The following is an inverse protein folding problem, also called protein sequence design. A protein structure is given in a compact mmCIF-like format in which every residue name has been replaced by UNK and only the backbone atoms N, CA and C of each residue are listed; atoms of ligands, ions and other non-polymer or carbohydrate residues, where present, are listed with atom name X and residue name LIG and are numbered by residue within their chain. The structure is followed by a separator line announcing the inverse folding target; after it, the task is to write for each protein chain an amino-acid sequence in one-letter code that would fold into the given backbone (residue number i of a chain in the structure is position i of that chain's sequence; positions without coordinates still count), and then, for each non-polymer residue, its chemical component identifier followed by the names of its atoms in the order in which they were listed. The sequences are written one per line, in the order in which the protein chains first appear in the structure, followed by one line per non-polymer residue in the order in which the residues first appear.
data_IF_007011531261
#
_entry.id   IF_007011531261
#
_cell.length_a   1.000
_cell.length_b   1.000
_cell.length_c   1.000
_cell.angle_alpha   90.00
_cell.angle_beta   90.00
_cell.angle_gamma   90.00
#
_symmetry.space_group_name_H-M   'P 1'
#
loop_
_entity.id
_entity.type
_entity.pdbx_description
1 polymer ?
#
# COMPACT_ATOMS: atom_id res chain seq x y z
N UNK A 1 25.63 -1.17 6.98
CA UNK A 1 24.81 -2.27 6.22
C UNK A 1 23.52 -1.59 6.25
N UNK A 2 22.61 -0.82 5.18
CA UNK A 2 21.49 -0.42 5.21
C UNK A 2 20.91 -1.86 5.20
N UNK A 3 19.85 -1.95 6.22
CA UNK A 3 19.03 -3.20 6.03
C UNK A 3 17.73 -3.15 4.35
N UNK A 4 18.03 -4.49 4.32
CA UNK A 4 17.27 -4.36 2.83
C UNK A 4 15.94 -4.91 3.14
N UNK A 5 14.92 -4.07 2.81
CA UNK A 5 13.55 -4.20 3.20
C UNK A 5 13.62 -5.17 1.56
N UNK A 6 12.95 -6.31 2.42
CA UNK A 6 11.88 -6.90 0.75
C UNK A 6 10.95 -6.81 0.68
N UNK A 7 9.70 -7.28 -0.14
CA UNK A 7 8.87 -6.85 -0.18
C UNK A 7 8.05 -7.95 0.00
N UNK A 8 6.52 -7.94 0.67
CA UNK A 8 5.86 -9.34 1.27
C UNK A 8 5.20 -9.71 -0.10
N UNK A 9 4.93 -10.78 -0.70
CA UNK A 9 4.26 -10.97 -2.17
C UNK A 9 3.05 -11.65 -1.59
N UNK A 10 1.83 -11.02 -2.03
CA UNK A 10 0.27 -11.40 -1.64
C UNK A 10 0.01 -12.70 -2.45
N UNK A 11 -0.52 -13.80 -1.85
CA UNK A 11 -0.92 -15.12 -2.66
C UNK A 11 -2.40 -14.40 -3.66
N UNK A 12 -2.60 -15.19 -4.53
CA UNK A 12 -3.83 -14.96 -5.35
C UNK A 12 -4.75 -16.54 -4.54
N UNK A 13 -5.82 -15.71 -5.04
CA UNK A 13 -7.08 -16.62 -4.57
C UNK A 13 -8.32 -16.12 -5.32
N UNK A 14 -8.95 -17.14 -5.51
CA UNK A 14 -10.28 -16.53 -5.95
C UNK A 14 -11.29 -16.24 -4.87
N UNK A 15 -11.32 -16.52 -3.97
CA UNK A 15 -12.43 -16.05 -2.46
C UNK A 15 -11.45 -15.49 -1.53
N UNK A 16 -12.43 -13.99 -0.85
CA UNK A 16 -11.70 -13.50 -0.03
C UNK A 16 -11.83 -14.18 1.45
N UNK A 17 -11.25 -14.35 2.29
CA UNK A 17 -11.44 -15.29 3.27
C UNK A 17 -12.24 -14.32 4.18
N UNK A 18 -13.25 -15.32 4.55
CA UNK A 18 -13.88 -15.02 5.87
C UNK A 18 -13.19 -15.51 7.42
N UNK A 19 -13.65 -14.59 8.45
CA UNK A 19 -13.43 -14.41 10.06
C UNK A 19 -13.13 -13.11 10.48
N UNK A 20 -13.24 -13.08 11.72
CA UNK A 20 -12.90 -12.44 12.67
C UNK A 20 -11.38 -11.44 12.82
N UNK A 21 -10.24 -12.05 12.36
CA UNK A 21 -8.84 -11.77 11.73
C UNK A 21 -8.82 -11.59 11.07
N UNK A 22 -9.83 -10.58 10.25
CA UNK A 22 -9.01 -10.44 8.68
C UNK A 22 -9.28 -8.85 8.47
N UNK A 23 -7.91 -8.43 7.88
CA UNK A 23 -8.26 -6.77 7.54
C UNK A 23 -8.58 -7.26 5.77
N UNK A 24 -9.20 -6.32 5.36
CA UNK A 24 -9.61 -6.22 3.79
C UNK A 24 -9.11 -4.75 3.41
N UNK A 25 -8.18 -5.03 2.55
CA UNK A 25 -8.30 -3.27 2.18
C UNK A 25 -8.68 -3.27 0.65
N UNK A 26 -9.05 -2.21 -0.31
CA UNK A 26 -8.92 -2.10 -1.43
C UNK A 26 -7.57 -2.33 -2.20
N UNK A 27 -7.94 -3.31 -3.14
CA UNK A 27 -6.76 -3.19 -4.01
C UNK A 27 -6.75 -2.66 -4.87
N UNK A 28 -5.75 -1.22 -4.78
CA UNK A 28 -5.39 -0.24 -5.52
C UNK A 28 -4.93 -0.88 -6.56
N UNK A 29 -5.06 0.02 -7.86
CA UNK A 29 -3.98 -0.87 -9.49
C UNK A 29 -3.48 1.27 -9.90
N UNK A 30 -2.09 0.77 -9.22
CA UNK A 30 -1.14 1.73 -9.42
C UNK A 30 0.25 1.43 -9.09
N UNK A 31 1.30 1.83 -8.92
CA UNK A 31 2.61 1.35 -8.34
C UNK A 31 2.87 1.02 -7.12
N UNK A 32 3.35 -0.26 -6.99
CA UNK A 32 3.85 -0.66 -5.17
C UNK A 32 5.17 0.65 -5.21
N UNK A 33 4.83 0.92 -3.84
CA UNK A 33 6.24 2.35 -3.72
C UNK A 33 6.68 1.94 -2.00
N UNK A 34 7.65 2.20 -1.93
CA UNK A 34 7.97 2.09 -0.84
C UNK A 34 8.84 3.58 -0.40
N UNK A 35 8.31 4.43 0.64
CA UNK A 35 9.01 5.36 0.73
C UNK A 35 9.55 5.33 2.51
N UNK A 36 11.07 5.52 2.14
CA UNK A 36 12.09 5.74 2.94
C UNK A 36 12.48 7.18 3.40
N UNK A 37 12.38 6.82 5.41
CA UNK A 37 13.09 7.95 5.08
C UNK A 37 14.12 7.83 6.07
N UNK A 38 15.39 8.40 6.55
CA UNK A 38 16.43 7.75 7.10
C UNK A 38 17.57 9.32 7.67
N UNK A 39 18.62 9.13 7.80
CA UNK A 39 19.34 10.18 8.30
C UNK A 39 20.18 11.16 6.38
N UNK A 40 19.72 9.98 5.33
CA UNK A 40 20.47 10.89 4.37
C UNK A 40 18.93 11.64 3.67
N UNK A 41 18.32 11.12 4.28
CA UNK A 41 16.70 12.33 3.43
C UNK A 41 15.51 11.01 3.29
N UNK A 42 14.78 11.54 2.39
CA UNK A 42 13.79 10.44 1.46
C UNK A 42 13.92 10.15 0.38
N UNK A 43 13.21 8.79 0.02
CA UNK A 43 13.47 7.92 -0.95
C UNK A 43 12.25 7.61 -1.29
N UNK A 44 11.63 7.16 -2.56
CA UNK A 44 10.78 6.82 -2.83
C UNK A 44 11.16 5.66 -3.82
N UNK A 45 11.11 4.79 -3.95
CA UNK A 45 11.82 3.33 -4.70
C UNK A 45 10.23 2.65 -5.16
N UNK A 46 10.39 2.45 -6.31
CA UNK A 46 9.64 1.36 -6.49
C UNK A 46 9.89 -0.30 -6.13
N UNK A 47 8.73 -0.93 -6.94
CA UNK A 47 8.82 -2.68 -6.65
C UNK A 47 10.28 -3.30 -6.48
N UNK A 48 11.18 -2.76 -8.38
CA UNK A 48 11.78 -3.44 -8.36
C UNK A 48 13.00 -3.03 -7.71
N UNK A 49 12.97 -1.90 -6.52
CA UNK A 49 13.98 -1.05 -6.61
C UNK A 49 14.24 0.58 -7.01
N UNK A 50 14.25 0.57 -7.75
CA UNK A 50 14.41 1.92 -8.80
C UNK A 50 13.98 3.14 -7.81
N UNK A 51 14.97 4.07 -7.68
CA UNK A 51 14.54 5.52 -7.14
C UNK A 51 13.75 6.14 -8.02
N UNK A 52 12.34 6.23 -7.24
CA UNK A 52 11.37 7.24 -8.33
C UNK A 52 11.28 8.78 -7.13
N UNK A 53 12.16 9.08 -6.39
CA UNK A 53 12.12 9.90 -5.14
C UNK A 53 11.49 11.54 -6.28
N UNK A 54 12.46 11.62 -7.35
CA UNK A 54 12.16 12.75 -8.50
C UNK A 54 10.73 12.85 -9.00
N UNK A 55 10.38 11.71 -9.34
CA UNK A 55 9.56 11.19 -10.06
C UNK A 55 7.83 11.52 -9.28
N UNK A 56 7.53 11.31 -7.81
CA UNK A 56 6.74 11.90 -7.41
C UNK A 56 7.08 12.81 -6.36
N UNK A 57 7.09 14.82 -6.52
CA UNK A 57 7.83 15.00 -5.59
C UNK A 57 7.13 15.71 -4.76
N UNK A 58 5.30 15.42 -4.93
CA UNK A 58 4.89 15.69 -3.81
C UNK A 58 4.82 14.62 -2.52
N UNK A 59 4.44 13.14 -2.47
CA UNK A 59 4.76 12.39 -1.72
C UNK A 59 6.14 12.39 -1.09
N UNK A 60 7.35 12.69 -1.82
CA UNK A 60 8.17 13.01 -1.32
C UNK A 60 8.21 14.47 -0.26
N UNK A 61 7.77 15.46 -0.66
CA UNK A 61 8.12 16.77 -0.03
C UNK A 61 7.03 16.34 1.31
N UNK A 62 5.86 15.81 1.32
CA UNK A 62 5.11 15.33 2.15
C UNK A 62 5.76 14.27 3.39
N UNK A 63 6.39 13.54 3.05
CA UNK A 63 7.76 12.54 3.90
C UNK A 63 8.41 13.35 4.59
N UNK A 64 8.70 14.49 4.28
CA UNK A 64 9.94 15.22 4.91
C UNK A 64 9.35 16.22 6.13
N UNK A 65 7.76 16.40 5.83
CA UNK A 65 6.85 17.23 6.72
C UNK A 65 7.03 16.58 7.86
N UNK A 66 6.44 14.58 7.60
CA UNK A 66 6.25 13.92 8.60
C UNK A 66 7.20 13.69 10.04
N UNK A 67 6.60 13.75 11.72
CA UNK A 67 7.48 14.13 12.49
C UNK A 67 8.15 12.94 12.85
N UNK A 68 8.95 12.25 12.17
CA UNK A 68 9.97 10.86 12.81
C UNK A 68 11.23 10.96 12.06
N UNK A 69 12.52 10.58 12.58
CA UNK A 69 13.18 10.95 12.02
C UNK A 69 13.30 9.54 11.16
N UNK A 70 13.07 8.52 11.04
CA UNK A 70 12.87 7.29 10.38
C UNK A 70 11.91 6.52 10.45
N UNK A 71 11.69 6.07 8.99
CA UNK A 71 10.60 5.01 8.87
C UNK A 71 10.53 4.65 7.53
N UNK A 72 10.02 3.66 7.10
CA UNK A 72 10.26 2.52 6.10
C UNK A 72 8.52 2.10 5.89
N UNK A 73 7.66 2.77 4.82
CA UNK A 73 6.30 2.64 4.57
C UNK A 73 5.95 1.57 3.11
N UNK A 74 5.46 1.05 3.30
CA UNK A 74 4.85 0.04 2.12
C UNK A 74 3.45 0.80 1.42
N UNK A 75 3.41 0.85 0.16
CA UNK A 75 2.38 1.59 0.00
C UNK A 75 1.78 1.16 -1.35
N UNK A 76 1.23 1.89 -2.61
CA UNK A 76 0.30 1.87 -3.30
C UNK A 76 0.52 3.49 -3.98
N UNK A 77 1.42 4.07 -4.92
CA UNK A 77 1.00 5.20 -5.85
C UNK A 77 0.24 5.35 -6.51
N UNK A 78 -0.90 6.30 -6.69
CA UNK A 78 -2.07 6.06 -6.94
C UNK A 78 -2.18 7.68 -7.55
N UNK A 79 -3.07 7.67 -8.73
CA UNK A 79 -3.66 8.64 -9.21
C UNK A 79 -5.10 8.61 -8.86
N UNK A 80 -6.20 9.27 -7.74
CA UNK A 80 -7.49 8.42 -8.12
C UNK A 80 -8.30 9.69 -8.57
N UNK A 81 -9.78 9.11 -9.08
CA UNK A 81 -10.69 10.01 -9.59
C UNK A 81 -11.65 10.39 -8.39
N UNK A 82 -12.53 11.13 -8.66
CA UNK A 82 -13.26 11.91 -7.71
C UNK A 82 -14.45 10.73 -6.77
N UNK A 83 -14.38 9.32 -7.49
CA UNK A 83 -15.43 8.59 -7.07
C UNK A 83 -14.55 7.77 -5.95
N UNK A 84 -12.85 8.51 -6.04
CA UNK A 84 -11.99 6.98 -5.34
C UNK A 84 -10.89 6.05 -6.02
N UNK A 85 -11.74 5.77 -7.70
CA UNK A 85 -11.00 4.54 -8.22
C UNK A 85 -9.90 5.26 -8.63
N UNK A 86 -8.78 3.99 -8.85
CA UNK A 86 -7.37 5.00 -9.15
C UNK A 86 -7.61 4.60 -11.14
N UNK A 87 -7.04 5.84 -11.39
CA UNK A 87 -6.60 5.92 -13.34
C UNK A 87 -5.62 5.43 -13.11
N UNK A 88 -5.18 4.25 -13.49
CA UNK A 88 -3.73 3.92 -13.58
C UNK A 88 -3.40 4.04 -14.69
N UNK A 89 -3.84 4.98 -16.11
CA UNK A 89 -3.67 5.42 -17.38
C UNK A 89 -2.76 6.83 -17.17
N UNK A 90 -3.42 7.61 -16.29
CA UNK A 90 -3.10 9.08 -15.95
C UNK A 90 -1.95 8.84 -15.22
N UNK A 91 -1.94 7.59 -14.22
CA UNK A 91 -0.26 7.41 -13.53
C UNK A 91 0.55 7.09 -14.75
N UNK A 92 0.18 5.81 -15.17
CA UNK A 92 1.47 5.48 -16.31
C UNK A 92 1.82 6.45 -17.51
N UNK A 93 0.96 7.46 -17.97
CA UNK A 93 1.11 8.36 -18.72
C UNK A 93 2.55 9.36 -18.40
N UNK A 94 2.14 9.41 -16.46
CA UNK A 94 3.56 10.30 -16.23
C UNK A 94 2.96 11.95 -15.95
N UNK A 95 1.79 12.32 -16.77
CA UNK A 95 1.36 13.63 -16.85
C UNK A 95 0.64 14.06 -15.18
N UNK A 96 0.32 13.26 -14.55
CA UNK A 96 -0.15 13.16 -13.28
C UNK A 96 0.95 12.89 -12.24
N UNK A 97 1.70 12.88 -12.36
CA UNK A 97 3.38 12.02 -10.94
C UNK A 97 2.98 13.16 -10.32
N UNK A 98 3.12 14.77 -10.52
CA UNK A 98 3.07 15.55 -9.60
C UNK A 98 2.03 15.47 -8.43
N UNK A 99 0.15 15.16 -8.75
CA UNK A 99 -1.03 14.67 -8.39
C UNK A 99 -0.76 13.35 -7.77
N UNK A 100 0.29 12.30 -8.05
CA UNK A 100 -0.10 11.35 -7.35
C UNK A 100 0.06 10.82 -5.89
N UNK A 101 -0.55 10.42 -5.09
CA UNK A 101 -0.30 10.26 -3.60
C UNK A 101 -0.09 8.88 -3.30
N UNK A 102 0.55 8.42 -2.27
CA UNK A 102 0.67 7.20 -1.69
C UNK A 102 -0.27 6.53 -0.71
N UNK A 103 -1.09 5.69 -1.06
CA UNK A 103 -1.75 4.87 -0.41
C UNK A 103 -0.64 4.01 0.71
N UNK A 104 -0.25 4.29 2.10
CA UNK A 104 0.41 3.19 2.94
C UNK A 104 -0.39 2.70 3.72
N UNK A 105 0.22 0.88 3.14
CA UNK A 105 -1.19 -0.18 4.15
C UNK A 105 -0.03 -0.67 5.07
N UNK A 106 1.22 -0.42 4.94
CA UNK A 106 1.80 -1.09 6.05
C UNK A 106 3.32 0.06 6.24
N UNK A 107 3.83 -0.70 8.22
CA UNK A 107 4.72 0.45 8.52
C UNK A 107 5.80 -0.62 8.77
N UNK A 108 7.03 -0.81 7.95
CA UNK A 108 8.02 -1.83 8.28
C UNK A 108 9.18 -1.33 9.42
N UNK A 109 9.14 -0.13 9.63
CA UNK A 109 10.16 0.22 10.58
C UNK A 109 10.00 1.77 10.93
N UNK A 110 10.38 2.33 12.20
CA UNK A 110 10.27 3.27 12.52
C UNK A 110 11.08 3.42 13.67
N UNK A 111 11.36 4.92 14.11
CA UNK A 111 12.85 5.10 14.95
C UNK A 111 13.44 4.78 15.05
N UNK A 112 14.08 3.53 14.37
CA UNK A 112 15.10 2.37 14.65
C UNK A 112 14.48 0.84 15.13
N UNK A 113 13.08 0.76 15.25
CA UNK A 113 12.43 -0.41 15.48
C UNK A 113 12.38 -1.02 13.90
N UNK A 114 12.36 -2.19 13.95
CA UNK A 114 12.32 -2.94 13.10
C UNK A 114 10.87 -3.46 13.30
N UNK A 115 9.94 -3.72 12.86
CA UNK A 115 8.70 -3.51 13.12
C UNK A 115 8.06 -5.18 12.28
N UNK A 116 8.95 -5.56 11.52
CA UNK A 116 8.88 -6.63 10.72
C UNK A 116 8.36 -7.98 11.54
N UNK A 117 8.43 -7.65 13.05
CA UNK A 117 8.19 -8.88 13.90
C UNK A 117 7.11 -8.45 14.59
N UNK A 118 6.66 -7.76 14.75
CA UNK A 118 5.30 -7.39 15.30
C UNK A 118 3.73 -7.50 14.69
N UNK A 119 2.76 -7.70 14.82
CA UNK A 119 1.70 -7.94 14.48
C UNK A 119 0.91 -7.19 13.56
N UNK A 120 0.52 -7.10 12.60
CA UNK A 120 -0.23 -6.46 11.58
C UNK A 120 -0.76 -5.16 12.29
N UNK A 121 -1.68 -5.62 13.32
CA UNK A 121 -2.49 -4.37 13.90
C UNK A 121 -1.68 -3.54 14.15
N UNK A 122 -0.70 -3.80 15.59
CA UNK A 122 0.24 -3.16 15.80
C UNK A 122 0.70 -1.82 14.74
N UNK A 123 1.45 -2.56 13.69
CA UNK A 123 2.05 -1.76 12.36
C UNK A 123 0.74 -0.81 12.01
N UNK A 124 0.03 -1.24 11.65
CA UNK A 124 -1.25 -0.21 11.12
C UNK A 124 -1.51 1.22 12.65
N UNK A 125 -1.65 0.87 13.48
CA UNK A 125 -1.79 1.34 14.47
C UNK A 125 -0.88 2.54 14.94
N UNK A 126 0.65 1.82 14.37
CA UNK A 126 1.77 2.48 14.32
C UNK A 126 1.72 3.66 13.18
N UNK A 127 1.31 3.31 11.85
CA UNK A 127 0.78 3.87 10.81
C UNK A 127 0.07 5.03 10.75
N UNK A 128 -1.32 4.78 11.45
CA UNK A 128 -2.48 5.63 11.64
C UNK A 128 -1.62 6.86 12.76
N UNK A 129 -0.98 6.44 13.57
CA UNK A 129 -0.54 7.35 14.54
C UNK A 129 0.64 8.44 13.72
N UNK A 130 1.10 7.63 13.07
CA UNK A 130 2.49 8.34 12.29
C UNK A 130 1.87 9.86 11.06
N UNK A 131 0.91 9.34 10.47
CA UNK A 131 0.17 10.27 9.47
C UNK A 131 -1.12 10.78 9.78
N UNK A 132 -1.60 10.71 11.31
CA UNK A 132 -2.56 11.77 11.08
C UNK A 132 -3.28 12.73 11.82
N UNK A 133 -1.47 13.49 11.67
CA UNK A 133 -1.68 15.05 11.13
C UNK A 133 -1.02 15.48 9.77
N UNK A 134 -1.28 14.98 8.64
CA UNK A 134 -0.45 15.15 7.56
C UNK A 134 -1.97 14.22 6.49
N UNK A 135 -2.66 15.15 5.85
CA UNK A 135 -4.48 14.86 5.83
C UNK A 135 -3.74 14.92 3.97
N UNK A 136 -2.73 14.78 3.78
CA UNK A 136 -2.07 15.11 2.12
C UNK A 136 -1.36 14.41 1.91
N UNK A 137 -1.22 13.89 0.48
CA UNK A 137 -0.12 12.99 -0.21
C UNK A 137 0.45 11.75 -0.01
N UNK A 138 0.32 11.60 1.91
CA UNK A 138 0.71 10.04 2.09
C UNK A 138 -0.75 9.69 2.94
N UNK A 139 -1.77 9.00 2.80
CA UNK A 139 -2.30 8.62 3.41
C UNK A 139 -2.64 6.87 3.91
N UNK A 140 -3.37 6.81 5.08
CA UNK A 140 -3.41 5.07 5.38
C UNK A 140 -4.21 4.78 4.62
N UNK A 141 -4.00 3.39 3.75
CA UNK A 141 -5.22 2.84 3.20
C UNK A 141 -5.79 2.48 3.99
N UNK A 142 -7.70 2.77 3.49
CA UNK A 142 -8.51 2.08 4.35
C UNK A 142 -8.66 1.15 4.51
N UNK A 143 -9.28 0.35 5.09
CA UNK A 143 -9.71 -1.16 5.89
C UNK A 143 -10.42 -1.06 6.21
N UNK A 144 -11.31 -2.44 6.50
CA UNK A 144 -12.46 -2.77 7.29
C UNK A 144 -11.99 -4.48 7.49
N UNK A 145 -13.16 -4.78 8.78
CA UNK A 145 -13.00 -5.66 9.88
C UNK A 145 -13.31 -7.02 10.01
N UNK A 146 -13.28 -8.20 9.41
CA UNK A 146 -13.98 -9.69 10.49
C UNK A 146 -14.49 -9.89 8.87
N UNK A 147 -15.95 -10.71 9.10
CA UNK A 147 -16.29 -11.95 7.90
C UNK A 147 -16.79 -10.96 7.02
N UNK A 148 -17.30 -9.71 7.33
CA UNK A 148 -17.58 -8.81 6.15
C UNK A 148 -16.74 -8.98 4.42
N UNK A 149 -15.45 -9.86 4.58
CA UNK A 149 -14.54 -9.12 3.49
C UNK A 149 -15.57 -10.01 1.92
N UNK A 150 -16.47 -11.30 2.04
CA UNK A 150 -17.20 -11.80 0.73
C UNK A 150 -18.20 -10.51 0.49
N UNK A 151 -18.87 -9.99 1.33
CA UNK A 151 -19.73 -8.73 0.66
C UNK A 151 -18.96 -7.81 0.75
N UNK A 152 -17.59 -7.55 0.98
CA UNK A 152 -17.29 -6.20 0.60
C UNK A 152 -16.66 -6.27 -0.93
N UNK A 153 -16.07 -7.80 -1.16
CA UNK A 153 -15.65 -7.76 -2.69
C UNK A 153 -16.42 -7.52 -3.76
N UNK A 154 -17.93 -8.25 -3.41
CA UNK A 154 -18.41 -7.82 -4.03
C UNK A 154 -19.42 -6.42 -4.23
N UNK A 155 -19.01 -5.05 -3.20
CA UNK A 155 -19.40 -4.17 -3.34
C UNK A 155 -18.56 -3.69 -3.92
N UNK A 156 -17.10 -3.72 -3.80
CA UNK A 156 -15.85 -3.32 -4.34
C UNK A 156 -16.12 -3.82 -6.32
N UNK A 157 -16.54 -4.60 -6.43
CA UNK A 157 -16.32 -5.18 -7.76
C UNK A 157 -17.64 -4.81 -7.94
N UNK A 158 -18.96 -4.07 -7.58
CA UNK A 158 -19.95 -3.42 -8.27
C UNK A 158 -19.47 -1.66 -8.30
N UNK A 159 -18.67 -1.92 -7.82
CA UNK A 159 -17.78 -0.08 -8.22
C UNK A 159 -17.08 0.28 -8.39
N UNK A 160 -16.81 -1.08 -9.50
CA UNK A 160 -15.60 -1.16 -10.24
C UNK A 160 -14.29 -1.20 -10.20
N UNK A 161 -13.82 -1.66 -8.56
CA UNK A 161 -12.87 -1.36 -8.13
C UNK A 161 -11.91 -2.86 -8.48
N UNK A 162 -10.65 -2.93 -8.26
CA UNK A 162 -9.45 -3.81 -9.24
C UNK A 162 -9.73 -4.78 -7.85
N UNK A 163 -10.44 -5.19 -6.88
CA UNK A 163 -10.33 -6.02 -6.16
C UNK A 163 -10.51 -5.95 -4.39
N UNK A 164 -9.60 -6.87 -3.92
CA UNK A 164 -9.47 -6.56 -2.46
C UNK A 164 -7.89 -7.31 -1.93
N UNK A 165 -7.45 -7.01 -1.09
CA UNK A 165 -6.28 -7.35 -0.12
C UNK A 165 -6.60 -7.99 0.64
N UNK A 166 -6.77 -8.77 1.65
CA UNK A 166 -6.87 -9.12 3.13
C UNK A 166 -5.55 -9.98 3.23
N UNK A 167 -5.45 -9.50 4.86
CA UNK A 167 -4.60 -9.88 5.68
C UNK A 167 -4.64 -9.86 6.57
N UNK A 168 -4.25 -11.19 7.75
CA UNK A 168 -4.51 -11.43 8.81
C UNK A 168 -3.85 -10.33 9.77
N UNK A 169 -4.71 -10.01 10.64
CA UNK A 169 -4.15 -9.00 12.14
C UNK A 169 -3.24 -9.47 12.74
N UNK A 170 -2.98 -10.62 13.47
CA UNK A 170 -1.90 -11.34 14.54
C UNK A 170 -0.70 -11.26 13.29
N UNK A 171 -0.70 -11.23 11.86
CA UNK A 171 0.64 -12.25 10.97
C UNK A 171 1.50 -11.16 11.28
N UNK A 172 2.67 -11.10 11.21
CA UNK A 172 3.83 -10.43 11.14
C UNK A 172 4.30 -10.09 9.47
N UNK A 173 5.16 -9.41 9.06
CA UNK A 173 5.94 -8.68 7.89
C UNK A 173 6.49 -10.21 7.49
N UNK A 174 6.20 -10.59 6.69
CA UNK A 174 7.36 -12.33 6.00
C UNK A 174 7.53 -11.56 4.35
N UNK A 175 8.58 -11.37 4.37
CA UNK A 175 8.89 -10.66 3.21
C UNK A 175 9.34 -11.96 1.87
N UNK A 176 8.93 -11.67 0.54
CA UNK A 176 8.91 -12.67 -0.41
C UNK A 176 7.37 -13.87 -0.07
N UNK A 177 7.36 -14.16 1.03
CA UNK A 177 5.79 -15.15 0.93
C UNK A 177 5.31 -14.46 2.79
N UNK A 178 4.47 -13.96 2.74
CA UNK A 178 3.04 -13.64 3.18
C UNK A 178 1.61 -14.33 3.27
N UNK A 179 1.37 -13.78 4.44
CA UNK A 179 -0.15 -14.20 4.59
C UNK A 179 -1.13 -13.25 3.77
N UNK A 180 -0.81 -12.55 2.84
CA UNK A 180 -1.88 -11.64 1.80
C UNK A 180 -2.57 -12.58 1.64
N UNK A 181 -3.68 -12.32 0.96
CA UNK A 181 -4.60 -13.10 -0.11
C UNK A 181 -5.26 -12.06 -0.69
N UNK A 182 -5.07 -11.78 -2.23
CA UNK A 182 -5.29 -11.47 -3.01
C UNK A 182 -6.50 -11.61 -3.68
N UNK A 183 -7.70 -10.78 -3.91
CA UNK A 183 -8.70 -11.51 -5.05
C UNK A 183 -8.96 -10.44 -5.57
N UNK A 184 -8.76 -10.29 -7.38
CA UNK A 184 -9.26 -9.68 -8.39
C UNK A 184 -10.50 -9.94 -8.99
N UNK A 185 -11.06 -8.64 -8.71
CA UNK A 185 -12.73 -8.26 -9.86
C UNK A 185 -12.17 -8.84 -11.53
N UNK A 186 -12.78 -9.84 -11.66
CA UNK A 186 -12.58 -10.49 -13.36
C UNK A 186 -12.73 -9.28 -14.22
N UNK A 187 -13.63 -8.26 -14.21
CA UNK A 187 -13.97 -7.56 -14.84
C UNK A 187 -13.43 -6.29 -14.99
N UNK A 188 -12.71 -6.08 -14.15
CA UNK A 188 -11.85 -4.90 -13.86
C UNK A 188 -10.63 -5.62 -15.25
N UNK A 189 -10.02 -3.44 -15.77
CA UNK A 189 -9.29 -3.49 -16.95
C UNK A 189 -7.85 -4.08 -16.21
N UNK A 190 -7.41 -4.22 -14.94
CA UNK A 190 -6.17 -4.77 -14.36
C UNK A 190 -6.31 -6.05 -14.37
N UNK A 191 -7.25 -7.14 -14.42
CA UNK A 191 -7.51 -8.46 -14.38
C UNK A 191 -6.57 -8.85 -15.54
N UNK A 192 -6.40 -8.33 -16.77
CA UNK A 192 -6.10 -8.86 -18.13
C UNK A 192 -4.86 -8.10 -18.60
N UNK A 193 -4.12 -6.91 -17.69
CA UNK A 193 -3.01 -6.59 -17.87
C UNK A 193 -2.18 -7.63 -17.31
N UNK A 194 -1.10 -8.19 -17.99
CA UNK A 194 0.05 -8.81 -17.58
C UNK A 194 1.16 -8.40 -16.98
N UNK A 195 1.02 -9.08 -16.07
CA UNK A 195 2.08 -8.78 -14.73
C UNK A 195 3.21 -8.16 -15.55
N UNK A 196 3.59 -7.78 -16.06
CA UNK A 196 5.00 -7.23 -16.80
C UNK A 196 5.65 -5.90 -16.16
N UNK A 197 6.44 -6.07 -15.63
CA UNK A 197 7.21 -5.49 -14.77
C UNK A 197 7.09 -3.84 -15.02
N UNK A 198 6.72 -3.84 -14.11
CA UNK A 198 6.62 -2.10 -13.15
C UNK A 198 6.85 -1.74 -11.59
#
# INVERSE_FOLDING_TARGET
MQKRFEYCIPKAAQVVPAGGDWLHEVKYDGYRGRLIRDVQGVKLLSRGGLDWTWRFPWIVEIARKIRANQFVIDGEICVLDVQGTSDFDALHSGRCNEQAQLYAFDLVAHDGDDLRDSPLFERKDRLAKLLNRYPEGVFVAPFERGEIGPGLFEAACRMGLEGLVSKHRERRYRPRTCDWIKVKNRKHPAYSRVADQF
#
